data_IF_106544132204
#
_entry.id   IF_106544132204
#
_cell.length_a   1.000
_cell.length_b   1.000
_cell.length_c   1.000
_cell.angle_alpha   90.00
_cell.angle_beta   90.00
_cell.angle_gamma   90.00
#
_symmetry.space_group_name_H-M   'P 1'
#
loop_
_entity.id
_entity.type
_entity.pdbx_description
1 polymer ?
#
# COMPACT_ATOMS: atom_id res chain seq x y z
N UNK A 1 53.96 14.25 30.09
CA UNK A 1 52.59 13.96 29.94
C UNK A 1 52.15 12.44 31.03
N UNK A 2 50.83 12.60 31.86
CA UNK A 2 50.74 11.87 32.33
C UNK A 2 50.17 10.72 32.10
N UNK A 3 50.45 9.45 32.52
CA UNK A 3 50.16 8.00 32.44
C UNK A 3 48.50 7.78 32.72
N UNK A 4 47.97 7.53 31.81
CA UNK A 4 46.58 7.05 31.89
C UNK A 4 46.08 5.71 32.91
N UNK A 5 45.25 6.17 34.04
CA UNK A 5 44.85 5.47 34.88
C UNK A 5 44.48 4.30 34.21
N UNK A 6 45.04 3.24 35.17
CA UNK A 6 44.63 1.86 34.78
C UNK A 6 42.97 1.61 35.04
N UNK A 7 42.55 1.78 35.74
CA UNK A 7 41.08 1.76 36.19
C UNK A 7 40.09 2.39 35.30
N UNK A 8 40.62 3.21 34.67
CA UNK A 8 39.97 3.99 33.47
C UNK A 8 39.55 2.96 32.25
N UNK A 9 40.72 2.48 31.84
CA UNK A 9 40.38 1.36 30.93
C UNK A 9 39.25 0.20 31.05
N UNK A 10 39.08 0.02 32.23
CA UNK A 10 37.88 -0.86 32.95
C UNK A 10 37.26 -1.08 32.65
N UNK A 11 36.85 0.55 33.17
CA UNK A 11 35.32 0.80 33.33
C UNK A 11 34.72 1.20 31.95
N UNK A 12 35.80 1.93 30.74
CA UNK A 12 35.71 1.55 29.58
C UNK A 12 34.92 0.41 28.95
N UNK A 13 35.68 -0.79 29.46
CA UNK A 13 35.28 -2.08 29.05
C UNK A 13 34.43 -2.25 29.47
N UNK A 14 33.33 -1.90 30.39
CA UNK A 14 31.91 -2.19 30.62
C UNK A 14 30.88 -1.01 30.58
N UNK A 15 31.34 -0.63 29.95
CA UNK A 15 30.51 0.63 28.77
C UNK A 15 30.53 -0.24 27.54
N UNK A 16 29.99 -1.53 27.04
CA UNK A 16 29.58 -2.25 25.68
C UNK A 16 28.31 -2.08 25.85
N UNK A 17 28.06 -1.51 24.52
CA UNK A 17 26.62 -1.13 24.18
C UNK A 17 25.92 -2.51 23.65
N UNK A 18 26.76 -3.61 24.12
CA UNK A 18 25.69 -5.05 23.79
C UNK A 18 24.61 -5.43 23.82
N UNK A 19 23.80 -5.05 23.14
CA UNK A 19 22.26 -5.46 23.11
C UNK A 19 21.67 -5.08 21.58
N UNK A 20 22.20 -5.11 20.46
CA UNK A 20 21.63 -4.76 18.87
C UNK A 20 21.31 -6.08 18.67
N UNK A 21 20.57 -7.18 19.23
CA UNK A 21 19.99 -8.09 18.83
C UNK A 21 18.88 -8.17 19.24
N UNK A 22 17.59 -7.41 19.21
CA UNK A 22 16.49 -7.21 19.55
C UNK A 22 15.88 -7.49 17.92
N UNK A 23 16.59 -6.67 16.56
CA UNK A 23 15.58 -6.19 15.85
C UNK A 23 15.51 -7.00 14.38
N UNK A 24 16.11 -8.46 14.65
CA UNK A 24 15.55 -9.61 13.59
C UNK A 24 14.36 -9.54 13.37
N UNK A 25 13.20 -9.99 14.26
CA UNK A 25 11.87 -9.86 14.23
C UNK A 25 10.80 -8.86 13.48
N UNK A 26 11.44 -7.59 13.80
CA UNK A 26 11.07 -6.62 13.56
C UNK A 26 11.23 -6.39 11.94
N UNK A 27 12.00 -6.84 11.58
CA UNK A 27 12.41 -5.78 9.82
C UNK A 27 11.49 -7.18 8.78
N UNK A 28 11.61 -8.47 9.32
CA UNK A 28 10.20 -9.32 8.50
C UNK A 28 9.01 -8.74 8.36
N UNK A 29 8.47 -8.60 9.82
CA UNK A 29 7.04 -7.92 9.70
C UNK A 29 6.76 -6.43 8.95
N UNK A 30 8.05 -5.93 9.19
CA UNK A 30 8.26 -4.25 8.20
C UNK A 30 8.26 -4.39 6.72
N UNK A 31 8.82 -5.51 6.15
CA UNK A 31 8.78 -5.73 5.24
C UNK A 31 7.61 -6.37 4.98
N UNK A 32 6.53 -7.04 5.31
CA UNK A 32 5.90 -7.81 4.69
C UNK A 32 4.37 -6.52 4.68
N UNK A 33 4.28 -5.63 5.74
CA UNK A 33 3.39 -4.68 5.82
C UNK A 33 4.07 -3.30 4.81
N UNK A 34 5.06 -3.01 4.48
CA UNK A 34 5.66 -2.25 3.75
C UNK A 34 5.11 -3.27 1.75
N UNK A 35 5.35 -4.40 1.63
CA UNK A 35 4.78 -5.07 0.12
C UNK A 35 3.42 -4.87 0.10
N UNK A 36 2.51 -5.05 1.03
CA UNK A 36 0.65 -5.14 1.19
C UNK A 36 0.89 -3.87 1.24
N UNK A 37 1.62 -2.67 1.68
CA UNK A 37 0.88 -1.04 0.91
C UNK A 37 1.17 -0.77 -0.56
N UNK A 38 2.75 -1.30 -0.79
CA UNK A 38 3.47 -1.01 -2.32
C UNK A 38 2.54 -1.68 -3.25
N UNK A 39 1.52 -2.75 -2.71
CA UNK A 39 0.57 -3.67 -3.97
C UNK A 39 -0.13 -3.08 -3.67
N UNK A 40 -1.14 -2.37 -2.76
CA UNK A 40 -1.79 -1.58 -2.78
C UNK A 40 -2.15 -0.52 -3.58
N UNK A 41 -0.91 0.96 -3.01
CA UNK A 41 -0.17 1.42 -3.74
C UNK A 41 -0.44 1.91 -4.90
N UNK A 42 0.15 0.36 -5.46
CA UNK A 42 -0.03 0.24 -7.19
C UNK A 42 -0.84 0.25 -7.75
N UNK A 43 -1.77 -0.41 -6.94
CA UNK A 43 -3.78 -0.78 -7.29
C UNK A 43 -4.30 0.33 -7.70
N UNK A 44 -3.87 1.56 -6.52
CA UNK A 44 -4.92 2.81 -6.05
C UNK A 44 -4.59 3.41 -7.34
N UNK A 45 -3.21 3.67 -7.26
CA UNK A 45 -2.55 4.82 -8.62
C UNK A 45 -3.31 4.13 -9.88
N UNK A 46 -3.36 2.82 -10.10
CA UNK A 46 -3.89 1.92 -11.64
C UNK A 46 -5.29 3.32 -11.37
N UNK A 47 -5.91 2.33 -10.66
CA UNK A 47 -7.93 2.90 -10.09
C UNK A 47 -7.86 4.50 -10.30
N UNK A 48 -7.14 4.93 -9.67
CA UNK A 48 -7.26 6.92 -9.68
C UNK A 48 -6.86 6.95 -11.15
N UNK A 49 -5.75 6.68 -11.72
CA UNK A 49 -5.81 7.10 -13.02
C UNK A 49 -7.09 6.45 -14.04
N UNK A 50 -7.73 5.05 -14.15
CA UNK A 50 -8.48 5.12 -14.74
C UNK A 50 -9.83 5.84 -14.54
N UNK A 51 -9.99 6.30 -13.37
CA UNK A 51 -10.93 7.67 -12.95
C UNK A 51 -10.41 8.81 -13.15
N UNK A 52 -9.70 9.19 -13.30
CA UNK A 52 -9.62 10.78 -13.75
C UNK A 52 -9.52 10.46 -15.47
N UNK A 53 -8.98 9.77 -15.85
CA UNK A 53 -9.43 9.08 -17.50
C UNK A 53 -11.03 9.50 -17.82
N UNK A 54 -11.44 8.63 -16.94
CA UNK A 54 -13.41 9.20 -17.17
C UNK A 54 -13.79 9.89 -17.06
N UNK A 55 -13.49 11.00 -16.27
CA UNK A 55 -14.05 11.99 -15.51
C UNK A 55 -13.85 12.91 -16.33
N UNK A 56 -11.99 13.49 -17.24
CA UNK A 56 -11.94 13.39 -18.18
C UNK A 56 -12.40 13.79 -19.96
N UNK A 57 -13.22 13.14 -19.86
CA UNK A 57 -13.71 12.42 -21.21
C UNK A 57 -12.32 11.84 -21.72
N UNK A 58 -11.40 11.65 -21.84
CA UNK A 58 -10.12 10.87 -22.75
C UNK A 58 -10.85 9.82 -23.32
N UNK A 59 -10.18 9.65 -24.81
CA UNK A 59 -10.85 9.20 -25.95
C UNK A 59 -10.39 7.50 -25.75
N UNK A 60 -11.67 6.52 -25.56
CA UNK A 60 -11.34 5.16 -25.13
C UNK A 60 -10.71 4.92 -26.39
N UNK A 61 -10.35 5.40 -27.71
CA UNK A 61 -9.30 4.87 -28.83
C UNK A 61 -7.86 4.83 -28.32
N UNK A 62 -7.66 6.08 -27.65
CA UNK A 62 -6.03 6.26 -27.33
C UNK A 62 -5.80 4.95 -26.41
N UNK A 63 -4.72 4.31 -27.34
CA UNK A 63 -3.49 3.11 -27.11
C UNK A 63 -3.49 3.50 -25.01
N UNK A 64 -3.04 4.11 -24.22
CA UNK A 64 -2.90 4.35 -23.20
C UNK A 64 -4.09 4.47 -22.21
N UNK A 65 -5.17 4.82 -22.68
CA UNK A 65 -6.55 4.81 -22.23
C UNK A 65 -6.96 3.35 -22.01
N UNK A 66 -6.92 2.43 -23.11
CA UNK A 66 -6.99 1.41 -23.51
C UNK A 66 -6.39 0.09 -22.82
N UNK A 67 -5.47 0.48 -22.31
CA UNK A 67 -4.09 -0.07 -21.71
C UNK A 67 -4.92 0.14 -20.13
N UNK A 68 -5.20 1.15 -19.49
CA UNK A 68 -5.59 1.48 -18.19
C UNK A 68 -6.64 0.81 -17.88
N UNK A 69 -7.80 1.36 -19.03
CA UNK A 69 -9.11 0.44 -18.99
C UNK A 69 -9.38 -1.32 -18.98
N UNK A 70 -8.41 -1.46 -19.71
CA UNK A 70 -8.22 -2.89 -19.79
C UNK A 70 -7.54 -3.70 -18.44
N UNK A 71 -5.94 -3.49 -17.74
CA UNK A 71 -5.74 -3.27 -16.93
C UNK A 71 -6.57 -3.20 -15.16
N UNK A 72 -7.21 -2.24 -15.76
CA UNK A 72 -7.99 -1.73 -14.05
C UNK A 72 -9.42 -2.65 -14.13
N UNK A 73 -9.65 -3.30 -15.13
CA UNK A 73 -11.10 -3.60 -15.40
C UNK A 73 -11.66 -5.20 -14.67
N UNK A 74 -10.68 -6.03 -13.86
CA UNK A 74 -11.29 -7.11 -13.25
C UNK A 74 -10.96 -6.65 -12.10
N UNK A 75 -10.45 -4.93 -12.04
CA UNK A 75 -10.70 -4.62 -9.97
C UNK A 75 -11.58 -3.65 -10.15
N UNK A 76 -12.43 -3.61 -11.35
CA UNK A 76 -13.69 -2.87 -11.15
C UNK A 76 -14.55 -3.29 -10.82
N UNK A 77 -14.42 -4.66 -11.73
CA UNK A 77 -15.98 -5.66 -12.29
C UNK A 77 -16.81 -5.88 -11.02
N UNK A 78 -16.04 -6.46 -9.93
CA UNK A 78 -16.82 -6.87 -9.02
C UNK A 78 -17.86 -5.60 -7.79
N UNK A 79 -17.85 -4.48 -8.56
CA UNK A 79 -18.36 -3.37 -7.97
C UNK A 79 -19.25 -2.76 -8.78
N UNK A 80 -19.58 -3.42 -10.15
CA UNK A 80 -19.85 -2.66 -11.28
C UNK A 80 -21.45 -2.84 -11.37
N UNK A 81 -22.21 -3.46 -10.76
CA UNK A 81 -23.83 -3.86 -10.41
C UNK A 81 -24.46 -3.58 -8.98
N UNK A 82 -23.04 -2.29 -8.34
CA UNK A 82 -23.47 -2.11 -7.05
C UNK A 82 -24.53 -0.80 -6.73
N UNK A 83 -24.42 0.13 -8.11
CA UNK A 83 -25.42 1.32 -8.39
C UNK A 83 -26.38 0.67 -9.37
N UNK A 84 -27.51 0.56 -9.37
CA UNK A 84 -28.31 0.56 -10.72
C UNK A 84 -28.17 1.99 -11.46
N UNK A 85 -27.13 1.93 -12.76
CA UNK A 85 -27.01 2.95 -13.57
C UNK A 85 -28.27 3.35 -13.97
N UNK A 86 -29.14 4.29 -14.55
CA UNK A 86 -29.98 4.35 -15.74
C UNK A 86 -29.42 4.02 -17.10
N UNK A 87 -30.31 3.19 -17.65
CA UNK A 87 -29.55 2.67 -18.73
C UNK A 87 -29.43 3.48 -20.22
N UNK A 88 -29.60 4.82 -20.09
CA UNK A 88 -29.38 6.20 -20.72
C UNK A 88 -28.19 6.18 -21.62
N UNK A 89 -27.41 6.38 -21.02
CA UNK A 89 -26.07 5.67 -22.11
C UNK A 89 -25.10 4.46 -22.12
N UNK A 90 -25.43 3.54 -23.02
CA UNK A 90 -24.17 2.85 -23.27
C UNK A 90 -22.57 2.89 -22.76
N UNK A 91 -22.16 4.07 -23.28
CA UNK A 91 -21.20 4.65 -23.38
C UNK A 91 -20.76 5.17 -22.11
N UNK A 92 -21.68 5.60 -21.75
CA UNK A 92 -21.25 6.46 -20.15
C UNK A 92 -21.69 6.14 -18.56
N UNK A 93 -21.34 4.89 -18.84
CA UNK A 93 -21.08 4.00 -17.11
C UNK A 93 -20.85 5.37 -16.18
N UNK A 94 -21.29 5.87 -15.41
CA UNK A 94 -20.42 6.88 -14.07
C UNK A 94 -19.41 5.84 -13.17
N UNK A 95 -18.63 6.13 -13.76
CA UNK A 95 -17.51 5.36 -13.03
C UNK A 95 -17.56 5.45 -11.36
N UNK A 96 -18.51 5.70 -10.84
CA UNK A 96 -18.60 5.35 -9.35
C UNK A 96 -18.00 3.96 -9.09
N UNK A 97 -17.90 3.62 -9.50
CA UNK A 97 -17.46 1.81 -9.13
C UNK A 97 -16.06 2.04 -9.04
N UNK A 98 -15.31 2.86 -9.99
CA UNK A 98 -13.69 2.83 -9.45
C UNK A 98 -13.39 3.30 -8.91
N UNK A 99 -14.30 5.08 -8.14
CA UNK A 99 -14.49 5.21 -6.45
C UNK A 99 -14.50 4.68 -5.91
N UNK A 100 -15.50 3.76 -5.56
CA UNK A 100 -15.92 2.54 -4.66
C UNK A 100 -14.80 1.46 -4.89
N UNK A 101 -14.46 1.25 -5.90
CA UNK A 101 -13.01 0.58 -5.48
C UNK A 101 -11.87 1.06 -4.94
N UNK A 102 -11.44 2.20 -5.02
CA UNK A 102 -10.27 3.03 -4.47
C UNK A 102 -10.60 2.78 -3.06
N UNK A 103 -11.85 3.43 -2.37
CA UNK A 103 -12.14 3.12 -1.22
C UNK A 103 -11.95 1.92 -0.23
N UNK A 104 -12.61 1.05 -1.27
CA UNK A 104 -12.51 -0.21 -0.66
C UNK A 104 -11.54 -0.89 -0.46
N UNK A 105 -10.46 -1.11 -1.92
CA UNK A 105 -9.35 -1.80 -1.42
C UNK A 105 -8.34 -0.74 -1.01
N UNK A 106 -8.42 0.37 -0.32
CA UNK A 106 -7.35 1.18 0.53
C UNK A 106 -7.88 0.48 2.20
N UNK A 107 -9.15 0.75 2.29
CA UNK A 107 -9.87 -0.04 3.45
C UNK A 107 -9.01 -1.42 3.69
N UNK A 108 -9.14 -2.40 2.61
CA UNK A 108 -8.93 -3.76 2.63
C UNK A 108 -7.55 -3.69 2.82
N UNK A 109 -6.93 -2.69 2.45
CA UNK A 109 -5.11 -3.24 2.49
C UNK A 109 -4.80 -2.56 4.13
N UNK A 110 -5.61 -1.58 4.28
CA UNK A 110 -5.14 -0.69 5.54
C UNK A 110 -5.42 -2.19 6.60
N UNK A 111 -6.78 -2.57 6.55
CA UNK A 111 -7.27 -3.55 7.87
C UNK A 111 -6.35 -5.15 7.40
N UNK A 112 -6.11 -5.72 6.68
CA UNK A 112 -5.01 -6.48 6.11
C UNK A 112 -3.70 -6.16 7.02
N UNK A 113 -3.18 -5.12 6.62
CA UNK A 113 -1.48 -4.26 7.13
C UNK A 113 -1.73 -4.64 8.60
N UNK A 114 -2.59 -3.98 9.46
CA UNK A 114 -3.53 -4.05 10.87
C UNK A 114 -3.74 -5.53 11.41
N UNK A 115 -4.10 -6.25 10.93
CA UNK A 115 -4.10 -7.50 11.10
C UNK A 115 -2.58 -8.56 11.22
N UNK A 116 -1.98 -8.09 10.26
CA UNK A 116 -0.61 -8.68 9.82
C UNK A 116 0.33 -7.99 11.08
N UNK A 117 0.30 -6.50 11.55
CA UNK A 117 0.98 -5.91 12.80
C UNK A 117 0.46 -6.40 13.84
N UNK A 118 -0.96 -6.43 14.42
CA UNK A 118 -1.37 -7.02 15.83
C UNK A 118 -0.96 -8.64 15.95
N UNK A 119 -1.54 -9.24 14.66
CA UNK A 119 -0.75 -11.51 15.09
C UNK A 119 0.70 -11.21 15.19
N UNK A 120 1.74 -10.75 14.19
CA UNK A 120 3.15 -10.57 14.66
C UNK A 120 3.98 -9.74 15.36
N UNK A 121 3.00 -8.26 16.15
CA UNK A 121 3.56 -7.39 17.36
C UNK A 121 3.21 -8.22 18.32
N UNK A 122 2.23 -9.09 18.79
CA UNK A 122 2.36 -10.04 20.31
C UNK A 122 3.66 -10.11 20.50
N UNK A 123 4.04 -9.53 21.97
CA UNK A 123 5.55 -10.19 21.95
C UNK A 123 5.43 -11.69 22.47
#
# INVERSE_FOLDING_TARGET
MPDPDPRQSDIDRFRTPKRRTVSRRNTTLRKVVSFIYYLAGALEILLFLRFILRISGANPENLVAKFIYALSNPFVSPFSTLFQTPAFAPQHTFDISALIAIGVYALLAWLVARLVWIIWSNP
#
